data_IF_712612125017
#
_entry.id   IF_712612125017
#
_cell.length_a   1.000
_cell.length_b   1.000
_cell.length_c   1.000
_cell.angle_alpha   90.00
_cell.angle_beta   90.00
_cell.angle_gamma   90.00
#
_symmetry.space_group_name_H-M   'P 1'
#
loop_
_entity.id
_entity.type
_entity.pdbx_description
1 polymer ?
#
# COMPACT_ATOMS: atom_id res chain seq x y z
N UNK A 1 8.59 4.81 -4.88
CA UNK A 1 8.40 2.97 -4.99
C UNK A 1 8.62 2.32 -3.63
N UNK A 2 8.42 1.21 -3.33
CA UNK A 2 8.44 0.62 -1.81
C UNK A 2 9.90 0.75 -1.19
N UNK A 3 10.80 0.62 -2.09
CA UNK A 3 12.54 1.08 -1.70
C UNK A 3 12.50 3.06 -1.42
N UNK A 4 11.84 3.37 -2.04
CA UNK A 4 11.56 4.97 -1.53
C UNK A 4 11.23 5.47 -0.61
N UNK A 5 10.63 4.53 -0.15
CA UNK A 5 9.09 4.69 1.57
C UNK A 5 10.29 3.98 2.60
N UNK A 6 11.20 3.00 2.31
CA UNK A 6 12.40 2.62 2.75
C UNK A 6 13.33 2.98 3.32
N UNK A 7 13.80 3.85 2.33
CA UNK A 7 15.00 4.75 2.57
C UNK A 7 14.92 5.85 3.15
N UNK A 8 13.43 6.69 3.24
CA UNK A 8 12.80 7.62 4.06
C UNK A 8 12.77 7.54 5.27
N UNK A 9 12.15 6.24 6.15
CA UNK A 9 11.89 5.64 6.61
C UNK A 9 13.50 5.62 7.74
N UNK A 10 14.10 5.08 7.18
CA UNK A 10 16.29 4.59 7.73
C UNK A 10 16.53 6.00 7.88
N UNK A 11 16.37 7.43 7.21
CA UNK A 11 16.38 8.62 7.14
C UNK A 11 15.74 9.47 8.37
N UNK A 12 14.82 8.98 8.27
CA UNK A 12 13.76 9.59 9.38
C UNK A 12 14.08 8.91 10.83
N UNK A 13 14.59 8.35 11.21
CA UNK A 13 14.83 6.86 12.25
C UNK A 13 13.40 6.56 12.48
N UNK A 14 12.57 5.76 11.24
CA UNK A 14 11.17 5.37 11.69
C UNK A 14 10.70 3.57 11.51
N UNK A 15 10.35 3.14 12.40
CA UNK A 15 10.07 1.74 12.26
C UNK A 15 9.20 1.59 10.64
N UNK A 16 10.26 0.60 9.92
CA UNK A 16 8.77 0.01 9.38
C UNK A 16 8.58 -1.66 9.35
N UNK A 17 7.99 -1.98 8.70
CA UNK A 17 7.45 -3.46 8.59
C UNK A 17 6.75 -3.92 7.51
N UNK A 18 6.76 -5.14 7.07
CA UNK A 18 5.82 -5.48 6.03
C UNK A 18 5.06 -6.72 6.59
N UNK A 19 3.60 -7.08 6.32
CA UNK A 19 3.66 -8.89 7.08
C UNK A 19 3.19 -9.46 5.44
N UNK A 20 3.61 -10.85 6.18
CA UNK A 20 2.95 -11.55 4.91
C UNK A 20 1.49 -11.84 4.43
N UNK A 21 0.61 -11.06 5.22
CA UNK A 21 -0.86 -11.51 5.73
C UNK A 21 -1.46 -10.15 6.40
N UNK A 22 -2.65 -10.38 6.28
CA UNK A 22 -3.20 -9.33 7.17
C UNK A 22 -2.40 -8.71 8.37
N UNK A 23 -2.33 -7.28 8.99
CA UNK A 23 -1.30 -7.34 10.08
C UNK A 23 -2.21 -7.38 11.42
N UNK A 24 -3.54 -7.10 11.06
CA UNK A 24 -4.38 -7.62 12.27
C UNK A 24 -4.79 -8.91 12.61
N UNK A 25 -3.97 -10.29 11.93
CA UNK A 25 -4.57 -11.01 12.00
C UNK A 25 -3.81 -12.11 13.69
N UNK A 26 -4.19 -12.98 13.93
CA UNK A 26 -4.25 -13.43 14.98
C UNK A 26 -2.49 -14.07 15.40
N UNK A 27 -2.14 -14.20 13.95
CA UNK A 27 -0.72 -14.59 13.15
C UNK A 27 -0.69 -14.22 12.23
N UNK A 28 0.63 -13.06 12.26
CA UNK A 28 1.15 -12.62 11.06
C UNK A 28 2.94 -12.63 11.50
N UNK A 29 3.42 -12.92 10.40
CA UNK A 29 4.66 -12.58 10.31
C UNK A 29 5.28 -11.77 10.24
N UNK A 30 5.94 -10.78 10.40
CA UNK A 30 6.41 -9.10 10.35
C UNK A 30 8.24 -9.33 10.05
N UNK A 31 8.30 -8.72 8.64
CA UNK A 31 9.94 -8.76 8.47
C UNK A 31 9.76 -7.13 8.41
N UNK A 32 11.37 -7.07 8.45
CA UNK A 32 11.99 -6.14 8.50
C UNK A 32 13.58 -5.66 7.47
N UNK A 33 13.18 -6.57 6.85
CA UNK A 33 14.59 -6.72 6.10
C UNK A 33 13.77 -7.02 4.51
N UNK A 34 14.47 -6.08 3.44
CA UNK A 34 14.25 -5.84 1.92
C UNK A 34 14.12 -6.95 1.35
N UNK A 35 15.38 -8.04 2.10
CA UNK A 35 15.98 -9.25 1.50
C UNK A 35 14.74 -10.05 1.59
N UNK A 36 13.97 -10.11 2.40
CA UNK A 36 12.45 -11.19 2.76
C UNK A 36 11.68 -10.70 1.85
N UNK A 37 11.10 -9.08 0.68
CA UNK A 37 10.40 -9.31 -0.05
C UNK A 37 9.65 -10.68 -0.90
N UNK A 38 10.92 -11.42 -1.25
CA UNK A 38 9.95 -12.35 -2.03
C UNK A 38 9.76 -13.55 -1.20
N UNK A 39 8.90 -13.43 0.30
CA UNK A 39 7.81 -14.15 1.23
C UNK A 39 6.72 -13.80 0.58
N UNK A 40 6.44 -12.59 0.05
CA UNK A 40 5.07 -12.19 -0.26
C UNK A 40 4.70 -12.83 -1.59
N UNK A 41 3.51 -12.94 -1.42
CA UNK A 41 2.57 -13.91 -2.53
C UNK A 41 2.26 -12.97 -3.57
N UNK A 42 3.08 -12.04 -3.62
CA UNK A 42 2.93 -11.31 -5.16
C UNK A 42 1.95 -11.86 -6.55
N UNK A 43 1.88 -13.10 -6.40
CA UNK A 43 0.77 -13.17 -7.11
C UNK A 43 -0.89 -13.56 -6.55
N UNK A 44 -1.13 -13.62 -5.53
CA UNK A 44 -2.09 -12.93 -4.44
C UNK A 44 -2.37 -11.72 -4.54
N UNK A 45 -1.29 -10.63 -4.39
CA UNK A 45 -1.38 -9.52 -4.35
C UNK A 45 -1.69 -9.19 -5.49
N UNK A 46 -1.30 -9.50 -6.52
CA UNK A 46 -1.83 -9.05 -7.88
C UNK A 46 -3.48 -9.69 -8.82
N UNK A 47 -3.90 -10.33 -7.86
CA UNK A 47 -5.01 -11.35 -7.65
C UNK A 47 -5.99 -10.44 -8.40
N UNK A 48 -6.70 -10.49 -8.99
CA UNK A 48 -8.48 -10.00 -9.77
C UNK A 48 -9.48 -10.10 -8.79
N UNK A 49 -9.47 -11.01 -7.61
CA UNK A 49 -10.14 -12.10 -7.17
C UNK A 49 -9.44 -12.33 -5.80
N UNK A 50 -10.51 -12.61 -4.64
CA UNK A 50 -9.65 -12.97 -3.31
C UNK A 50 -10.25 -13.90 -2.93
N UNK A 51 -11.10 -14.91 -3.27
CA UNK A 51 -11.38 -15.71 -3.02
C UNK A 51 -9.97 -17.20 -3.11
N UNK A 52 -9.73 -18.07 -2.10
CA UNK A 52 -8.36 -18.95 -2.05
C UNK A 52 -7.12 -18.34 -2.20
N UNK A 53 -7.17 -17.01 -2.07
CA UNK A 53 -5.36 -16.02 -1.42
C UNK A 53 -6.04 -14.95 -0.72
N UNK A 54 -7.23 -14.61 0.10
CA UNK A 54 -7.32 -14.05 1.01
C UNK A 54 -6.18 -13.24 1.61
N UNK A 55 -5.16 -14.20 2.10
CA UNK A 55 -4.28 -13.59 3.54
C UNK A 55 -3.16 -12.96 2.81
N UNK A 56 -2.63 -13.91 1.56
CA UNK A 56 -1.26 -13.38 1.04
C UNK A 56 -1.94 -12.04 -0.10
N UNK A 57 -3.22 -11.91 -0.12
CA UNK A 57 -3.98 -10.88 -0.45
C UNK A 57 -3.39 -9.33 -0.27
N UNK A 58 -3.69 -9.61 1.14
CA UNK A 58 -3.93 -8.69 2.77
C UNK A 58 -2.84 -8.61 2.90
N UNK A 59 -1.16 -8.84 2.16
CA UNK A 59 0.03 -8.34 2.84
C UNK A 59 0.25 -7.01 2.78
N UNK A 60 0.39 -6.18 4.23
CA UNK A 60 0.65 -4.67 4.68
C UNK A 60 2.18 -4.18 4.45
N UNK A 61 2.32 -3.00 4.08
CA UNK A 61 3.57 -2.10 4.58
C UNK A 61 2.92 -1.09 5.78
N UNK A 62 3.85 -1.41 6.57
CA UNK A 62 3.88 -0.54 7.87
C UNK A 62 4.60 0.36 8.20
N UNK A 63 4.73 1.53 8.25
CA UNK A 63 5.51 2.55 8.72
C UNK A 63 4.51 3.23 10.06
N UNK A 64 6.07 3.67 11.24
CA UNK A 64 5.68 4.13 12.31
C UNK A 64 4.89 5.56 12.31
N UNK A 65 3.91 5.72 13.57
CA UNK A 65 3.34 6.41 13.56
C UNK A 65 2.57 7.09 12.15
N UNK A 66 3.04 7.26 11.39
CA UNK A 66 2.21 7.92 10.19
C UNK A 66 3.42 8.50 8.79
N UNK A 67 2.16 7.66 7.99
CA UNK A 67 2.81 7.46 6.49
C UNK A 67 2.55 8.74 5.87
N UNK A 68 3.68 9.51 5.09
CA UNK A 68 4.66 10.88 4.73
C UNK A 68 3.29 10.60 3.05
N UNK A 69 2.43 11.76 3.19
CA UNK A 69 2.00 12.24 2.05
C UNK A 69 2.43 12.10 0.76
N UNK A 70 3.32 13.22 0.92
CA UNK A 70 4.38 12.87 -0.33
C UNK A 70 5.39 11.90 -0.80
N UNK A 71 4.83 10.63 -0.34
CA UNK A 71 5.64 9.66 -0.45
C UNK A 71 4.11 8.62 -1.88
N UNK A 72 2.61 9.03 -1.56
CA UNK A 72 1.94 8.44 -2.40
C UNK A 72 2.20 9.13 -3.71
N UNK A 73 1.97 7.90 -4.49
CA UNK A 73 2.24 8.00 -5.71
C UNK A 73 1.20 7.90 -6.70
N UNK A 74 0.21 7.52 -6.33
CA UNK A 74 -1.02 6.87 -7.18
C UNK A 74 -2.45 6.84 -6.29
N UNK A 75 -3.25 6.97 -6.39
CA UNK A 75 -4.50 6.95 -5.86
C UNK A 75 -5.61 6.26 -6.79
N UNK A 76 -5.63 4.88 -6.74
CA UNK A 76 -6.71 4.33 -7.75
C UNK A 76 -8.10 4.28 -7.30
N UNK A 77 -9.20 4.41 -7.83
CA UNK A 77 -10.30 4.51 -7.57
C UNK A 77 -11.41 3.73 -8.60
N UNK A 78 -12.25 2.76 -8.07
CA UNK A 78 -13.14 2.25 -9.16
C UNK A 78 -14.17 2.66 -10.14
N UNK A 79 -14.73 3.94 -9.93
CA UNK A 79 -15.42 5.19 -10.66
C UNK A 79 -15.11 6.29 -10.82
N UNK A 80 -15.89 6.84 -12.39
CA UNK A 80 -15.85 8.62 -12.63
C UNK A 80 -16.53 9.22 -11.01
N UNK A 81 -17.36 8.82 -10.42
CA UNK A 81 -17.69 9.61 -9.96
C UNK A 81 -17.12 9.43 -8.36
N UNK A 82 -15.89 8.76 -7.81
CA UNK A 82 -15.36 8.72 -7.17
C UNK A 82 -13.78 9.32 -7.12
N UNK A 83 -13.38 9.25 -8.81
CA UNK A 83 -12.21 10.11 -9.34
C UNK A 83 -12.71 11.77 -8.86
N UNK A 84 -14.39 12.24 -9.33
CA UNK A 84 -14.03 13.20 -9.18
C UNK A 84 -14.25 13.68 -7.09
N UNK A 85 -14.82 12.96 -6.68
CA UNK A 85 -14.26 13.46 -4.96
C UNK A 85 -12.95 13.54 -4.35
N UNK A 86 -12.47 12.52 -5.25
CA UNK A 86 -10.86 12.57 -4.89
C UNK A 86 -10.34 13.40 -5.20
N UNK A 87 -10.66 14.51 -6.34
CA UNK A 87 -9.88 15.51 -7.24
C UNK A 87 -10.41 16.67 -6.48
N UNK A 88 -11.85 16.77 -5.73
CA UNK A 88 -12.23 17.79 -4.71
C UNK A 88 -11.62 17.77 -3.25
N UNK A 89 -11.05 16.62 -2.92
CA UNK A 89 -10.76 16.78 -1.76
C UNK A 89 -9.29 16.96 -1.50
N UNK A 90 -8.56 16.38 -2.97
CA UNK A 90 -6.59 16.75 -2.95
C UNK A 90 -6.79 18.33 -2.92
N UNK A 91 -5.79 18.80 -1.55
CA UNK A 91 -5.53 20.10 -1.47
C UNK A 91 -4.76 20.64 -2.68
N UNK A 92 -5.27 21.78 -3.54
CA UNK A 92 -5.19 22.12 -4.57
C UNK A 92 -3.55 22.77 -4.93
N UNK A 93 -2.56 22.89 -3.84
CA UNK A 93 -1.00 23.22 -3.51
C UNK A 93 -0.69 21.94 -2.81
N UNK A 94 0.64 21.89 -3.43
CA UNK A 94 1.71 20.67 -3.00
C UNK A 94 1.42 20.00 -3.71
N UNK A 95 1.83 18.23 -2.63
CA UNK A 95 1.96 17.08 -3.42
C UNK A 95 0.18 16.58 -3.95
N UNK A 96 0.52 16.38 -5.69
CA UNK A 96 -1.04 15.53 -6.06
C UNK A 96 -0.55 14.66 -6.89
N UNK A 97 -0.77 13.44 -6.23
CA UNK A 97 -0.19 11.67 -6.98
C UNK A 97 -1.70 11.61 -8.02
N UNK A 98 -1.29 10.71 -9.20
CA UNK A 98 -1.48 10.73 -9.75
C UNK A 98 -3.30 9.48 -9.41
N UNK A 99 -4.30 10.34 -10.18
CA UNK A 99 -5.74 9.67 -9.59
C UNK A 99 -6.25 8.82 -10.86
N UNK A 100 -6.03 7.84 -10.98
CA UNK A 100 -6.72 7.10 -11.85
C UNK A 100 -7.86 6.14 -11.44
N UNK A 101 -8.69 5.95 -12.47
CA UNK A 101 -10.09 4.49 -12.41
C UNK A 101 -9.63 3.10 -12.61
N UNK A 102 -9.15 2.65 -11.83
CA UNK A 102 -8.44 0.88 -11.61
C UNK A 102 -9.69 -0.01 -11.32
N UNK A 103 -10.26 0.05 -11.73
CA UNK A 103 -11.45 -1.33 -11.44
C UNK A 103 -10.85 -2.50 -11.40
N UNK A 104 -9.85 -3.20 -11.89
CA UNK A 104 -8.99 -3.88 -11.29
C UNK A 104 -8.58 -4.39 -10.08
N UNK A 105 -8.77 -3.35 -9.20
CA UNK A 105 -7.81 -3.63 -7.81
C UNK A 105 -9.01 -3.38 -6.94
N UNK A 106 -10.62 -3.42 -7.63
CA UNK A 106 -11.73 -3.91 -6.62
C UNK A 106 -11.89 -5.35 -7.45
N UNK A 107 -12.38 -5.93 -5.70
CA UNK A 107 -13.33 -7.35 -6.35
C UNK A 107 -15.04 -7.38 -6.62
#
# INVERSE_FOLDING_TARGET
DLHTCIAWAEQEQRRWAFTLSNAGAYYFEDCCDVAQLNEINWAAVQANQWQGCKEGKQAEFLLEHSFPWHLVERIGVHSRATYQQVINALPNTGHRPAIEIKQNWYY
#
